data_IF_049258097298
#
_entry.id   IF_049258097298
#
_cell.length_a   1.000
_cell.length_b   1.000
_cell.length_c   1.000
_cell.angle_alpha   90.00
_cell.angle_beta   90.00
_cell.angle_gamma   90.00
#
_symmetry.space_group_name_H-M   'P 1'
#
loop_
_entity.id
_entity.type
_entity.pdbx_description
1 polymer ?
#
# COMPACT_ATOMS: atom_id res chain seq x y z
N UNK A 1 -35.55 5.50 -16.30
CA UNK A 1 -34.16 6.11 -17.44
C UNK A 1 -34.14 7.37 -16.48
N UNK A 2 -33.59 7.75 -15.24
CA UNK A 2 -33.04 8.96 -14.80
C UNK A 2 -32.42 9.69 -15.52
N UNK A 3 -32.78 11.22 -16.31
CA UNK A 3 -31.79 11.98 -17.11
C UNK A 3 -30.42 12.12 -16.43
N UNK A 4 -29.23 11.78 -17.05
CA UNK A 4 -27.61 11.89 -16.99
C UNK A 4 -27.47 13.32 -16.83
N UNK A 5 -28.50 14.32 -17.19
CA UNK A 5 -28.56 15.83 -17.13
C UNK A 5 -28.31 16.49 -15.66
N UNK A 6 -28.03 15.70 -14.36
CA UNK A 6 -27.49 16.07 -13.35
C UNK A 6 -26.23 15.81 -12.57
N UNK A 7 -25.68 15.01 -13.59
CA UNK A 7 -24.62 14.91 -12.61
C UNK A 7 -23.33 15.52 -13.88
N UNK A 8 -22.54 15.68 -12.92
CA UNK A 8 -21.17 16.74 -13.00
C UNK A 8 -20.51 15.95 -14.11
N UNK A 9 -20.15 16.78 -15.25
CA UNK A 9 -19.65 16.22 -16.59
C UNK A 9 -17.73 16.04 -16.39
N UNK A 10 -17.68 14.58 -16.21
CA UNK A 10 -16.15 14.70 -16.07
C UNK A 10 -15.26 15.29 -17.45
N UNK A 11 -13.84 15.78 -16.06
CA UNK A 11 -12.85 16.67 -17.13
C UNK A 11 -11.64 16.00 -17.22
N UNK A 12 -11.57 15.72 -18.80
CA UNK A 12 -10.02 14.84 -19.29
C UNK A 12 -9.15 15.94 -19.45
N UNK A 13 -7.43 15.85 -18.98
CA UNK A 13 -6.62 16.54 -18.74
C UNK A 13 -5.45 15.44 -18.79
N UNK A 14 -4.27 15.87 -18.87
CA UNK A 14 -2.96 15.57 -18.92
C UNK A 14 -2.55 16.48 -17.65
N UNK A 15 -1.68 15.31 -16.79
CA UNK A 15 -0.75 16.06 -15.53
C UNK A 15 0.91 15.70 -15.85
N UNK A 16 1.46 16.23 -16.10
CA UNK A 16 2.89 15.93 -15.95
C UNK A 16 3.80 15.82 -14.77
N UNK A 17 4.64 14.97 -14.89
CA UNK A 17 4.99 14.00 -13.79
C UNK A 17 7.02 13.83 -13.99
N UNK A 18 7.61 14.88 -14.19
CA UNK A 18 8.40 15.34 -14.89
C UNK A 18 8.94 14.55 -16.27
N UNK A 19 9.39 14.24 -17.28
CA UNK A 19 9.19 13.98 -18.65
C UNK A 19 8.02 13.12 -19.49
N UNK A 20 6.84 12.68 -17.85
CA UNK A 20 5.93 12.12 -18.34
C UNK A 20 4.71 12.64 -18.22
N UNK A 21 4.21 12.77 -19.42
CA UNK A 21 2.46 13.02 -19.18
C UNK A 21 1.19 12.14 -18.87
N UNK A 22 0.64 11.78 -18.10
CA UNK A 22 -0.14 10.71 -17.62
C UNK A 22 -1.47 11.80 -17.93
N UNK A 23 -2.29 11.32 -18.93
CA UNK A 23 -3.88 11.51 -18.60
C UNK A 23 -4.55 11.21 -17.13
N UNK A 24 -5.94 11.97 -16.88
CA UNK A 24 -6.19 12.18 -15.85
C UNK A 24 -8.02 12.59 -16.07
N UNK A 25 -8.65 11.77 -15.52
CA UNK A 25 -10.11 12.11 -15.51
C UNK A 25 -10.39 12.25 -14.41
N UNK A 26 -10.77 13.63 -13.81
CA UNK A 26 -11.49 14.17 -13.02
C UNK A 26 -12.95 13.76 -12.96
N UNK A 27 -13.69 13.54 -12.23
CA UNK A 27 -15.29 13.34 -11.70
C UNK A 27 -15.38 13.61 -9.90
N UNK A 28 -16.39 14.92 -10.09
CA UNK A 28 -16.53 15.40 -8.52
C UNK A 28 -15.60 15.76 -7.78
N UNK A 29 -14.49 16.14 -7.98
CA UNK A 29 -13.42 16.66 -7.94
C UNK A 29 -12.37 14.99 -7.53
N UNK A 30 -13.01 13.71 -7.44
CA UNK A 30 -12.22 13.04 -7.65
C UNK A 30 -11.20 12.22 -8.78
N UNK A 31 -9.75 12.42 -9.12
CA UNK A 31 -8.94 12.41 -9.73
C UNK A 31 -8.97 10.38 -10.14
N UNK A 32 -9.42 10.03 -10.83
CA UNK A 32 -9.37 8.60 -11.92
C UNK A 32 -7.80 8.68 -12.30
N UNK A 33 -6.99 7.87 -12.45
CA UNK A 33 -5.79 7.45 -12.88
C UNK A 33 -6.04 6.50 -13.98
N UNK A 34 -5.91 7.17 -15.24
CA UNK A 34 -6.76 6.84 -16.39
C UNK A 34 -5.73 5.75 -17.04
N UNK A 35 -4.30 5.79 -16.81
CA UNK A 35 -3.33 5.03 -17.18
C UNK A 35 -3.25 3.41 -16.81
N UNK A 36 -3.88 2.99 -15.97
CA UNK A 36 -3.98 2.04 -15.09
C UNK A 36 -4.52 0.64 -15.56
N UNK A 37 -5.47 1.04 -16.34
CA UNK A 37 -6.81 0.23 -17.27
C UNK A 37 -6.65 0.33 -18.33
N UNK A 38 -5.75 -0.60 -19.42
CA UNK A 38 -6.35 -0.67 -21.27
C UNK A 38 -7.47 -0.76 -21.08
N UNK A 39 -8.32 -0.41 -21.96
CA UNK A 39 -10.30 -0.69 -22.68
C UNK A 39 -11.11 -0.11 -21.55
N UNK A 40 -11.07 0.68 -20.59
CA UNK A 40 -11.70 1.89 -20.26
C UNK A 40 -11.88 3.06 -21.24
N UNK A 41 -12.89 3.31 -21.52
CA UNK A 41 -13.20 4.54 -22.04
C UNK A 41 -13.40 5.98 -21.10
N UNK A 42 -12.56 6.71 -21.22
CA UNK A 42 -12.61 7.78 -20.23
C UNK A 42 -13.70 8.57 -20.69
N UNK A 43 -13.95 8.98 -22.10
CA UNK A 43 -14.79 9.35 -22.45
C UNK A 43 -16.66 9.71 -21.92
N UNK A 44 -16.57 8.10 -21.05
CA UNK A 44 -17.80 7.84 -20.78
C UNK A 44 -17.99 7.72 -19.22
N UNK A 45 -16.97 8.27 -18.66
CA UNK A 45 -16.69 8.44 -16.74
C UNK A 45 -18.15 9.10 -16.50
N UNK A 46 -18.74 9.30 -17.21
CA UNK A 46 -20.01 10.08 -15.92
C UNK A 46 -21.13 9.32 -16.38
N UNK A 47 -21.16 8.74 -17.21
CA UNK A 47 -22.42 7.86 -17.25
C UNK A 47 -21.48 6.55 -16.68
N UNK A 48 -20.37 6.24 -16.21
CA UNK A 48 -20.05 5.20 -15.48
C UNK A 48 -20.24 4.82 -14.12
N UNK A 49 -19.82 6.55 -13.88
CA UNK A 49 -20.26 6.56 -12.15
C UNK A 49 -21.51 6.74 -12.06
N UNK A 50 -22.40 7.33 -12.74
CA UNK A 50 -23.89 7.34 -12.72
C UNK A 50 -24.21 5.59 -12.67
N UNK A 51 -24.35 4.87 -13.74
CA UNK A 51 -24.44 3.35 -13.37
C UNK A 51 -23.56 2.41 -12.12
N UNK A 52 -22.63 2.84 -11.66
CA UNK A 52 -21.57 2.23 -10.75
C UNK A 52 -22.64 3.04 -9.47
N UNK A 53 -23.06 4.22 -9.09
CA UNK A 53 -23.81 4.53 -8.17
C UNK A 53 -25.42 3.33 -8.04
N UNK A 54 -25.82 3.49 -9.17
CA UNK A 54 -27.17 2.61 -9.43
C UNK A 54 -26.96 0.79 -9.03
N UNK A 55 -25.78 0.75 -8.77
CA UNK A 55 -25.07 -0.99 -8.75
C UNK A 55 -25.75 -1.49 -7.89
N UNK A 56 -26.83 -2.82 -8.22
CA UNK A 56 -27.25 -3.43 -7.30
C UNK A 56 -26.39 -4.57 -6.50
N UNK A 57 -26.24 -4.48 -5.22
CA UNK A 57 -25.37 -4.53 -4.50
C UNK A 57 -26.14 -5.97 -3.61
N UNK A 58 -25.72 -6.69 -3.04
CA UNK A 58 -25.81 -8.29 -2.61
C UNK A 58 -25.50 -8.51 -1.33
N UNK A 59 -26.45 -9.55 -0.63
CA UNK A 59 -26.14 -9.09 1.09
C UNK A 59 -24.75 -9.88 1.44
N UNK A 60 -24.45 -10.72 0.66
CA UNK A 60 -23.16 -11.69 0.52
C UNK A 60 -21.83 -10.96 0.08
N UNK A 61 -21.86 -9.66 -0.69
CA UNK A 61 -21.41 -8.39 -1.06
C UNK A 61 -20.19 -8.14 -0.01
N UNK A 62 -18.74 -8.26 -0.31
CA UNK A 62 -17.68 -7.43 0.25
C UNK A 62 -17.36 -6.37 -0.93
N UNK A 63 -17.26 -5.73 -0.32
CA UNK A 63 -16.22 -4.04 -0.71
C UNK A 63 -15.34 -3.61 -0.34
N UNK A 64 -14.07 -4.00 -0.77
CA UNK A 64 -12.77 -3.50 -0.69
C UNK A 64 -12.30 -2.12 -0.61
N UNK A 65 -12.51 -1.19 0.02
CA UNK A 65 -11.82 0.31 -0.15
C UNK A 65 -10.60 0.04 0.13
N UNK A 66 -10.11 1.03 -0.82
CA UNK A 66 -8.78 0.41 -0.61
C UNK A 66 -8.34 2.46 -1.07
N UNK A 67 -6.85 3.00 -0.49
CA UNK A 67 -6.44 3.55 -1.45
C UNK A 67 -5.18 2.75 -2.03
N UNK A 68 -5.00 3.50 -3.39
CA UNK A 68 -4.13 2.23 -4.13
C UNK A 68 -2.90 2.05 -3.53
N UNK A 69 -2.19 0.40 -3.79
CA UNK A 69 -1.12 -0.20 -3.12
C UNK A 69 -1.17 -0.14 -1.42
N UNK A 70 -2.28 0.06 -0.99
CA UNK A 70 -2.54 -0.16 0.50
C UNK A 70 -3.17 -2.11 0.91
N UNK A 71 -2.82 -2.54 0.30
CA UNK A 71 -2.90 -4.15 0.85
C UNK A 71 -3.99 -5.11 -0.18
N UNK A 72 -4.69 -4.33 -1.34
CA UNK A 72 -5.83 -4.37 -1.53
C UNK A 72 -5.53 -6.41 -2.33
N UNK A 73 -5.07 -6.81 -3.21
CA UNK A 73 -4.48 -8.11 -3.80
C UNK A 73 -5.03 -9.27 -2.21
N UNK A 74 -3.70 -9.04 -1.56
CA UNK A 74 -3.66 -9.59 -0.32
C UNK A 74 -5.36 -10.11 0.48
N UNK A 75 -6.05 -8.82 1.10
CA UNK A 75 -7.04 -8.90 1.72
C UNK A 75 -8.03 -9.71 1.05
N UNK A 76 -8.20 -8.92 -0.78
CA UNK A 76 -8.87 -9.79 -1.85
C UNK A 76 -8.97 -11.29 -1.56
N UNK A 77 -7.85 -11.63 -1.45
CA UNK A 77 -7.49 -13.13 -1.46
C UNK A 77 -7.96 -13.69 -0.17
N UNK A 78 -7.51 -13.25 1.04
CA UNK A 78 -8.18 -13.38 2.10
C UNK A 78 -9.41 -13.48 2.19
N UNK A 79 -10.38 -12.29 1.91
CA UNK A 79 -11.88 -12.35 2.31
C UNK A 79 -12.53 -14.03 1.13
N UNK A 80 -11.93 -13.73 -0.27
CA UNK A 80 -12.42 -14.53 -1.14
C UNK A 80 -12.19 -16.18 -0.43
N UNK A 81 -10.98 -16.78 0.01
CA UNK A 81 -10.99 -17.66 0.60
C UNK A 81 -11.90 -18.08 2.02
N UNK A 82 -12.51 -17.43 2.68
CA UNK A 82 -13.11 -17.47 3.79
C UNK A 82 -14.67 -17.08 3.50
N UNK A 83 -15.05 -16.31 1.98
CA UNK A 83 -15.86 -16.74 1.97
C UNK A 83 -16.66 -18.10 1.12
N UNK A 84 -15.55 -18.54 0.14
CA UNK A 84 -15.79 -19.61 -0.25
C UNK A 84 -15.59 -21.16 0.82
N UNK A 85 -14.85 -20.70 1.99
CA UNK A 85 -14.30 -22.08 2.84
C UNK A 85 -13.27 -22.74 2.03
N UNK A 86 -12.50 -22.43 1.40
CA UNK A 86 -11.38 -23.18 0.76
C UNK A 86 -10.00 -22.35 -0.22
N UNK A 87 -9.32 -23.24 0.07
CA UNK A 87 -8.07 -22.76 -0.24
C UNK A 87 -8.09 -22.62 -1.55
N UNK A 88 -8.83 -21.24 -2.25
CA UNK A 88 -8.62 -21.04 -4.04
C UNK A 88 -7.92 -19.24 -4.11
N UNK A 89 -7.10 -19.36 -5.00
CA UNK A 89 -7.02 -18.28 -5.93
C UNK A 89 -7.94 -17.42 -6.82
N UNK A 90 -8.36 -16.31 -6.53
CA UNK A 90 -9.05 -15.70 -7.57
C UNK A 90 -8.23 -16.12 -8.84
N UNK A 91 -8.92 -16.02 -9.89
CA UNK A 91 -8.47 -15.83 -11.35
C UNK A 91 -7.82 -14.41 -11.57
N UNK A 92 -6.27 -14.05 -11.57
CA UNK A 92 -5.68 -12.98 -12.40
C UNK A 92 -6.29 -11.98 -13.69
N UNK A 93 -7.44 -12.60 -14.06
CA UNK A 93 -7.80 -12.02 -15.67
C UNK A 93 -8.53 -10.78 -15.29
N UNK A 94 -9.03 -10.75 -14.02
CA UNK A 94 -10.31 -9.49 -13.36
C UNK A 94 -9.82 -8.86 -12.50
N UNK A 95 -8.94 -8.54 -11.93
CA UNK A 95 -8.74 -7.75 -11.27
C UNK A 95 -8.50 -6.34 -11.30
N UNK A 96 -9.61 -6.00 -11.69
CA UNK A 96 -9.90 -4.32 -11.89
C UNK A 96 -10.52 -3.61 -10.82
N UNK A 97 -10.66 -2.51 -9.88
CA UNK A 97 -11.59 -1.69 -9.20
C UNK A 97 -12.92 -1.41 -9.96
N UNK A 98 -13.88 -1.55 -8.89
CA UNK A 98 -15.12 -1.68 -9.37
C UNK A 98 -15.57 -0.30 -10.36
N UNK A 99 -14.23 0.63 -10.35
CA UNK A 99 -14.58 1.84 -11.14
C UNK A 99 -14.01 1.71 -12.55
N UNK A 100 -13.62 0.75 -12.61
CA UNK A 100 -12.85 0.87 -13.92
C UNK A 100 -13.82 -0.84 -14.96
N UNK A 101 -14.74 -1.02 -14.37
CA UNK A 101 -16.07 -2.58 -14.54
C UNK A 101 -17.06 -1.86 -14.29
N UNK A 102 -17.31 -2.56 -16.10
CA UNK A 102 -19.38 -1.97 -16.45
C UNK A 102 -20.02 -2.69 -15.50
N UNK A 103 -20.98 -2.61 -15.12
CA UNK A 103 -21.69 -2.87 -13.68
C UNK A 103 -22.49 -4.16 -14.06
N UNK A 104 -22.54 -4.92 -15.95
CA UNK A 104 -22.68 -5.36 -16.31
C UNK A 104 -22.02 -6.47 -15.71
N UNK A 105 -21.08 -6.45 -16.12
CA UNK A 105 -19.64 -7.49 -15.87
C UNK A 105 -19.45 -7.71 -14.28
N UNK A 106 -20.02 -6.62 -13.19
CA UNK A 106 -20.08 -7.03 -11.92
C UNK A 106 -21.51 -7.57 -11.33
N UNK A 107 -22.59 -7.47 -12.31
CA UNK A 107 -23.75 -8.17 -12.31
C UNK A 107 -23.82 -10.07 -13.00
N UNK A 108 -22.87 -9.77 -13.27
CA UNK A 108 -22.90 -11.38 -14.13
C UNK A 108 -21.49 -11.85 -13.06
N UNK A 109 -21.22 -11.49 -12.13
CA UNK A 109 -20.03 -12.01 -11.38
C UNK A 109 -21.18 -13.09 -10.24
N UNK A 110 -20.90 -14.23 -9.92
CA UNK A 110 -21.13 -15.27 -9.10
C UNK A 110 -21.20 -14.87 -7.57
N UNK A 111 -22.33 -15.37 -6.78
CA UNK A 111 -22.28 -14.85 -5.34
C UNK A 111 -21.52 -16.21 -4.47
N UNK A 112 -20.61 -15.24 -3.57
CA UNK A 112 -20.25 -14.29 -2.92
C UNK A 112 -19.21 -13.74 -3.63
N UNK A 113 -19.81 -12.35 -3.77
CA UNK A 113 -18.65 -11.13 -4.54
C UNK A 113 -17.75 -10.15 -3.65
N UNK A 114 -16.57 -10.94 -4.06
CA UNK A 114 -15.10 -10.18 -3.32
C UNK A 114 -14.82 -9.40 -4.12
N UNK A 115 -15.67 -7.48 -4.29
CA UNK A 115 -15.25 -6.01 -5.15
C UNK A 115 -14.49 -5.42 -4.51
N UNK A 116 -13.72 -4.61 -5.23
CA UNK A 116 -12.79 -3.93 -4.37
C UNK A 116 -12.67 -2.52 -5.44
N UNK A 117 -12.17 -1.30 -4.65
CA UNK A 117 -12.50 -0.05 -5.14
C UNK A 117 -11.67 0.86 -4.21
N UNK A 118 -11.00 2.21 -5.29
CA UNK A 118 -10.00 2.99 -4.74
C UNK A 118 -10.95 4.65 -4.73
N UNK A 119 -11.80 4.37 -4.89
CA UNK A 119 -12.62 5.91 -4.81
C UNK A 119 -13.13 6.36 -3.47
N UNK A 120 -13.24 7.92 -3.56
CA UNK A 120 -14.09 8.46 -1.95
C UNK A 120 -15.43 7.20 -1.42
N UNK A 121 -15.69 6.99 -0.04
CA UNK A 121 -16.23 6.26 0.48
C UNK A 121 -17.56 6.99 -0.36
N UNK A 122 -18.15 8.00 -0.20
CA UNK A 122 -19.35 8.59 -0.83
C UNK A 122 -19.57 8.53 -2.27
N UNK A 123 -18.53 7.96 -3.17
CA UNK A 123 -19.11 7.51 -4.41
C UNK A 123 -18.87 6.07 -4.40
N UNK A 124 -19.30 5.37 -3.52
CA UNK A 124 -19.43 3.68 -3.87
C UNK A 124 -20.87 3.46 -4.25
N UNK A 125 -21.47 2.32 -4.43
CA UNK A 125 -23.15 2.48 -4.71
C UNK A 125 -23.85 2.75 -3.83
N UNK A 126 -25.16 3.82 -3.70
CA UNK A 126 -25.94 4.00 -3.26
C UNK A 126 -26.20 2.70 -1.94
N UNK A 127 -26.85 1.99 -2.42
CA UNK A 127 -27.18 0.78 -2.05
C UNK A 127 -26.38 0.22 -0.70
N UNK A 128 -24.78 0.64 -0.51
CA UNK A 128 -23.67 0.67 0.37
C UNK A 128 -24.19 1.84 1.71
N UNK A 129 -24.27 3.05 0.63
CA UNK A 129 -24.07 4.26 1.83
C UNK A 129 -25.28 4.64 2.63
N UNK A 130 -26.33 4.16 1.42
CA UNK A 130 -28.00 4.95 2.51
C UNK A 130 -28.43 3.34 2.54
N UNK A 131 -28.29 2.79 2.11
CA UNK A 131 -29.46 1.26 2.71
C UNK A 131 -28.22 0.10 3.68
N UNK A 132 -27.30 0.46 3.65
CA UNK A 132 -26.17 -0.28 4.32
C UNK A 132 -26.09 -1.89 4.36
N UNK A 133 -26.30 -2.30 2.58
CA UNK A 133 -26.55 -3.42 2.50
C UNK A 133 -24.77 -4.16 1.92
N UNK A 134 -24.39 -5.04 1.93
CA UNK A 134 -23.47 -5.86 2.20
C UNK A 134 -22.19 -5.35 2.92
N UNK A 135 -21.08 -5.68 2.77
CA UNK A 135 -20.45 -5.39 3.55
C UNK A 135 -18.80 -4.27 3.46
N UNK A 136 -18.31 -3.52 3.68
CA UNK A 136 -17.45 -2.48 3.75
C UNK A 136 -15.68 -3.15 4.40
N UNK A 137 -14.89 -3.24 4.19
CA UNK A 137 -13.79 -3.75 4.47
C UNK A 137 -12.54 -2.47 3.94
N UNK A 138 -12.08 -1.61 4.66
CA UNK A 138 -11.26 -0.42 4.44
C UNK A 138 -9.89 -0.74 4.79
N UNK A 139 -8.83 -0.62 4.15
CA UNK A 139 -7.26 -1.10 4.10
C UNK A 139 -6.92 0.43 4.29
N UNK A 140 -6.31 0.72 5.57
CA UNK A 140 -5.25 1.75 5.53
C UNK A 140 -3.36 1.15 5.67
N UNK A 141 -3.05 1.94 4.88
CA UNK A 141 -1.09 1.47 5.01
C UNK A 141 -0.67 3.10 5.54
N UNK A 142 0.83 2.75 5.90
CA UNK A 142 1.19 3.97 5.96
C UNK A 142 1.49 4.86 4.68
N UNK A 143 1.43 5.84 4.21
CA UNK A 143 1.48 6.89 3.32
C UNK A 143 2.88 6.79 2.67
N UNK A 144 3.96 6.88 3.71
CA UNK A 144 5.45 6.22 2.91
C UNK A 144 5.45 5.19 2.20
N UNK A 145 4.70 3.92 2.84
CA UNK A 145 5.18 3.07 1.98
C UNK A 145 4.28 2.77 1.26
N UNK A 146 3.15 3.31 1.08
CA UNK A 146 2.03 3.83 -0.41
C UNK A 146 2.60 4.29 -1.63
N UNK A 147 3.56 5.52 -1.18
CA UNK A 147 4.39 6.35 -1.99
C UNK A 147 5.37 5.23 -2.70
N UNK A 148 5.92 4.77 -2.12
CA UNK A 148 6.93 4.30 -2.31
C UNK A 148 6.73 2.66 -3.53
N UNK A 149 5.61 2.12 -2.84
CA UNK A 149 4.96 1.05 -3.31
C UNK A 149 4.16 1.82 -4.70
N UNK A 150 4.01 2.64 -4.42
CA UNK A 150 3.16 3.15 -6.12
C UNK A 150 4.05 3.52 -7.07
N UNK A 151 4.92 4.53 -6.75
CA UNK A 151 5.85 5.02 -7.81
C UNK A 151 6.96 3.40 -8.34
N UNK A 152 6.90 2.41 -7.86
CA UNK A 152 7.85 1.56 -8.14
C UNK A 152 6.87 0.83 -9.16
N UNK A 153 5.45 0.70 -8.60
CA UNK A 153 4.76 0.12 -9.27
C UNK A 153 3.99 0.82 -10.82
N UNK A 154 4.50 2.11 -10.93
CA UNK A 154 3.86 3.23 -12.09
C UNK A 154 5.25 2.81 -13.03
N UNK A 155 6.65 3.16 -12.44
CA UNK A 155 7.67 2.82 -13.17
C UNK A 155 7.66 1.48 -13.84
N UNK A 156 7.34 0.31 -13.06
CA UNK A 156 7.28 -0.97 -14.23
C UNK A 156 6.18 -1.11 -14.82
N UNK A 157 5.08 -0.65 -14.75
CA UNK A 157 3.47 -0.56 -15.05
C UNK A 157 3.68 -0.21 -16.70
N UNK A 158 4.70 1.14 -16.91
CA UNK A 158 4.78 2.28 -17.88
C UNK A 158 5.99 2.20 -18.72
N UNK A 159 6.85 1.21 -18.07
CA UNK A 159 8.19 1.34 -18.38
C UNK A 159 9.10 2.75 -18.56
N UNK A 160 8.92 3.31 -17.09
CA UNK A 160 9.20 4.87 -17.28
C UNK A 160 10.00 5.36 -15.98
N UNK A 161 10.68 6.44 -15.79
CA UNK A 161 11.55 6.84 -15.28
C UNK A 161 10.93 8.23 -14.60
N UNK A 162 9.89 7.83 -13.59
CA UNK A 162 9.70 9.06 -12.92
C UNK A 162 10.09 9.62 -11.31
N UNK A 163 10.69 10.73 -10.97
CA UNK A 163 10.97 11.65 -10.45
C UNK A 163 10.13 11.20 -8.91
N UNK A 164 10.53 10.59 -8.46
CA UNK A 164 9.81 10.03 -6.82
C UNK A 164 9.49 11.33 -6.26
N UNK A 165 10.49 12.51 -6.22
CA UNK A 165 9.97 13.81 -5.64
C UNK A 165 8.69 14.26 -6.47
N UNK A 166 8.15 14.75 -7.33
CA UNK A 166 7.52 15.06 -7.73
C UNK A 166 6.27 13.85 -7.88
N UNK A 167 6.59 12.89 -8.09
CA UNK A 167 5.07 11.64 -7.78
C UNK A 167 4.71 11.98 -6.30
N UNK A 168 5.79 11.85 -5.34
CA UNK A 168 5.61 12.51 -3.82
C UNK A 168 4.62 13.62 -3.25
N UNK A 169 5.40 14.57 -4.54
CA UNK A 169 4.22 15.59 -4.42
C UNK A 169 2.79 15.65 -4.69
N UNK A 170 2.91 15.39 -5.57
CA UNK A 170 1.46 14.72 -6.47
C UNK A 170 0.81 13.92 -5.53
N UNK A 171 1.20 13.07 -5.18
CA UNK A 171 0.09 11.75 -4.29
C UNK A 171 -0.17 12.66 -2.82
N UNK A 172 0.39 13.80 -2.39
CA UNK A 172 0.47 14.57 -1.41
C UNK A 172 -0.53 15.33 -1.54
N UNK A 173 -0.15 16.34 -2.22
CA UNK A 173 -1.06 17.48 -2.45
C UNK A 173 -2.52 16.85 -3.21
N UNK A 174 -2.68 16.01 -4.26
CA UNK A 174 -3.65 15.47 -5.06
C UNK A 174 -3.82 16.18 -6.27
N UNK A 175 -2.89 17.06 -6.73
CA UNK A 175 -2.88 17.25 -7.89
C UNK A 175 -1.87 16.55 -8.59
N UNK A 176 -2.23 14.75 -8.28
CA UNK A 176 -1.77 14.36 -9.44
C UNK A 176 -2.15 13.10 -10.17
N UNK A 177 -1.47 12.12 -10.71
CA UNK A 177 -2.31 10.78 -11.10
C UNK A 177 -3.12 10.16 -10.69
N UNK A 178 -3.18 10.60 -9.45
CA UNK A 178 -4.40 10.25 -8.68
C UNK A 178 -4.39 11.04 -7.24
N UNK A 179 -5.72 10.78 -6.99
CA UNK A 179 -6.35 11.56 -5.91
C UNK A 179 -5.12 11.44 -4.76
N UNK A 180 -5.47 12.47 -3.42
CA UNK A 180 -4.74 12.62 -1.90
C UNK A 180 -5.19 11.31 -1.43
N UNK A 181 -3.92 10.85 -0.96
CA UNK A 181 -3.79 9.98 0.28
C UNK A 181 -5.13 10.64 1.37
N UNK A 182 -3.85 11.24 1.65
CA UNK A 182 -4.98 12.28 3.04
C UNK A 182 -6.23 12.60 2.88
N UNK A 183 -6.31 13.14 1.70
CA UNK A 183 -8.17 13.57 1.28
C UNK A 183 -8.73 11.66 1.05
N UNK A 184 -8.50 11.32 0.51
CA UNK A 184 -8.81 9.32 0.85
C UNK A 184 -9.36 9.42 1.88
N UNK A 185 -8.31 9.09 2.88
CA UNK A 185 -8.49 8.51 4.27
C UNK A 185 -9.17 9.73 4.75
N UNK A 186 -9.36 10.92 4.48
CA UNK A 186 -10.69 12.04 5.48
C UNK A 186 -11.66 11.65 5.05
N UNK A 187 -12.20 11.72 3.59
CA UNK A 187 -13.32 11.13 3.37
C UNK A 187 -14.15 10.06 4.02
N UNK A 188 -13.10 8.73 3.84
CA UNK A 188 -13.39 7.58 4.33
C UNK A 188 -13.93 7.53 5.84
N UNK A 189 -12.92 8.51 6.71
CA UNK A 189 -13.35 8.89 8.44
C UNK A 189 -14.47 9.70 8.25
N UNK A 190 -14.88 10.66 7.47
CA UNK A 190 -15.81 11.76 7.51
C UNK A 190 -17.25 10.64 7.50
N UNK A 191 -16.66 9.53 6.13
CA UNK A 191 -18.60 8.89 6.19
C UNK A 191 -18.79 7.93 6.91
N UNK A 192 -17.37 7.40 7.85
CA UNK A 192 -17.82 6.60 9.17
C UNK A 192 -18.26 7.07 9.92
N UNK A 193 -17.80 8.42 10.02
CA UNK A 193 -18.83 9.47 11.60
C UNK A 193 -20.21 9.55 11.15
N UNK A 194 -20.42 9.82 9.95
CA UNK A 194 -21.67 10.27 9.53
C UNK A 194 -22.57 9.07 9.73
N UNK A 195 -22.06 7.56 9.83
CA UNK A 195 -22.80 6.46 9.66
C UNK A 195 -23.01 5.88 11.24
N UNK A 196 -23.42 6.11 12.20
CA UNK A 196 -23.28 5.20 13.36
C UNK A 196 -23.84 4.05 13.54
N UNK A 197 -24.34 3.37 12.17
CA UNK A 197 -24.09 1.77 12.48
C UNK A 197 -23.22 1.23 11.31
N UNK A 198 -22.30 1.76 11.17
CA UNK A 198 -21.47 1.30 9.93
C UNK A 198 -20.57 0.13 9.89
N UNK A 199 -20.92 -0.66 8.95
CA UNK A 199 -20.56 -1.89 8.69
C UNK A 199 -19.22 -1.81 7.61
N UNK A 200 -18.31 -1.16 8.65
CA UNK A 200 -16.85 -1.14 7.66
C UNK A 200 -16.20 -1.44 8.86
N UNK A 201 -15.11 -2.53 8.44
CA UNK A 201 -13.96 -2.66 8.98
C UNK A 201 -12.81 -2.09 8.95
N UNK A 202 -12.31 -1.34 9.95
CA UNK A 202 -11.32 -0.67 9.53
C UNK A 202 -9.63 -1.64 9.51
N UNK A 203 -8.87 -1.97 8.69
CA UNK A 203 -7.37 -2.74 8.93
C UNK A 203 -6.60 -2.03 8.30
N UNK A 204 -5.08 -2.87 8.86
CA UNK A 204 -3.86 -1.81 8.94
C UNK A 204 -3.39 -2.70 8.27
N UNK A 205 -2.69 -2.11 7.14
CA UNK A 205 -1.80 -3.29 6.24
C UNK A 205 -0.58 -3.77 7.38
N UNK A 206 -0.27 -3.05 7.87
CA UNK A 206 0.80 -3.33 9.07
C UNK A 206 0.29 -4.54 9.97
N UNK A 207 -0.68 -4.12 10.41
CA UNK A 207 -1.00 -5.04 11.42
C UNK A 207 -1.38 -6.42 10.75
N UNK A 208 -2.13 -6.83 9.37
CA UNK A 208 -2.17 -7.71 8.79
C UNK A 208 -0.79 -8.99 8.34
N UNK A 209 0.28 -8.28 7.91
CA UNK A 209 1.66 -8.47 7.90
C UNK A 209 2.25 -9.01 9.10
N UNK A 210 1.82 -8.34 10.49
CA UNK A 210 2.78 -8.82 11.64
C UNK A 210 1.91 -9.97 12.20
N UNK A 211 0.26 -9.97 12.18
CA UNK A 211 -0.53 -11.12 13.07
C UNK A 211 -1.27 -11.45 11.82
N UNK A 212 -1.07 -12.19 10.71
CA UNK A 212 -1.62 -12.19 9.60
C UNK A 212 -3.18 -13.60 10.10
N UNK A 213 -2.94 -14.34 11.14
CA UNK A 213 -3.84 -15.13 11.75
C UNK A 213 -5.36 -14.45 12.63
N UNK A 214 -4.51 -13.26 13.10
CA UNK A 214 -5.91 -12.36 14.38
C UNK A 214 -6.36 -11.84 13.50
N UNK A 215 -5.78 -11.10 12.33
CA UNK A 215 -6.43 -9.96 11.26
C UNK A 215 -7.48 -11.03 10.22
N UNK A 216 -6.81 -12.32 9.71
CA UNK A 216 -8.03 -13.38 9.27
C UNK A 216 -9.16 -13.88 10.03
N UNK A 217 -9.04 -14.03 11.29
CA UNK A 217 -10.23 -14.28 12.35
C UNK A 217 -10.70 -12.77 12.67
N UNK A 218 -10.06 -11.84 12.89
CA UNK A 218 -11.15 -10.58 12.84
C UNK A 218 -11.93 -10.19 11.23
N UNK A 219 -11.41 -10.48 10.16
CA UNK A 219 -12.36 -10.62 9.21
C UNK A 219 -13.42 -11.56 9.16
N UNK A 220 -12.66 -13.07 9.65
CA UNK A 220 -13.77 -14.21 9.49
C UNK A 220 -15.52 -13.52 10.39
N UNK A 221 -14.87 -13.27 11.56
CA UNK A 221 -15.90 -12.86 12.19
C UNK A 221 -16.55 -11.78 11.88
N UNK A 222 -16.26 -10.44 11.09
CA UNK A 222 -17.22 -9.41 10.52
C UNK A 222 -17.95 -9.72 9.06
N UNK A 223 -17.28 -10.97 8.41
CA UNK A 223 -17.60 -12.05 7.56
C UNK A 223 -19.15 -12.56 7.92
N UNK A 224 -18.94 -12.81 9.19
CA UNK A 224 -19.89 -13.69 9.92
C UNK A 224 -19.64 -15.61 9.42
N UNK A 225 -18.43 -15.25 9.27
CA UNK A 225 -18.00 -16.76 8.70
C UNK A 225 -17.29 -17.77 10.10
N UNK A 226 -18.40 -18.72 10.39
CA UNK A 226 -17.56 -19.80 11.86
C UNK A 226 -16.34 -20.56 10.43
N UNK A 227 -15.17 -20.18 11.43
CA UNK A 227 -14.08 -21.30 10.53
C UNK A 227 -12.54 -21.81 11.77
N UNK A 228 -12.38 -22.66 11.38
CA UNK A 228 -11.62 -23.31 12.28
C UNK A 228 -9.89 -22.79 12.08
N UNK A 229 -9.60 -22.39 13.80
CA UNK A 229 -7.95 -22.34 13.59
C UNK A 229 -6.99 -22.74 12.50
N UNK A 230 -7.31 -23.92 12.43
CA UNK A 230 -6.51 -24.93 10.90
C UNK A 230 -6.56 -23.91 9.54
N UNK A 231 -7.82 -23.23 9.54
CA UNK A 231 -7.99 -23.14 8.07
C UNK A 231 -7.74 -21.55 8.42
N UNK A 232 -7.71 -20.94 9.23
CA UNK A 232 -6.88 -19.73 9.57
C UNK A 232 -5.50 -19.93 9.34
N UNK A 233 -4.91 -20.45 10.12
CA UNK A 233 -3.51 -20.75 9.99
C UNK A 233 -3.39 -20.95 8.10
N UNK A 234 -3.89 -21.96 7.35
CA UNK A 234 -3.73 -22.19 5.77
C UNK A 234 -3.75 -21.04 5.07
N UNK A 235 -5.12 -20.66 5.01
CA UNK A 235 -4.87 -18.84 4.64
C UNK A 235 -3.72 -18.11 4.75
N UNK A 236 -3.21 -17.99 6.38
CA UNK A 236 -2.59 -17.09 6.49
C UNK A 236 -1.04 -17.89 5.63
N UNK A 237 -0.85 -19.30 5.79
CA UNK A 237 0.47 -18.92 5.15
C UNK A 237 0.32 -19.09 3.78
N UNK A 238 -0.86 -19.33 2.71
CA UNK A 238 -0.50 -19.17 1.09
C UNK A 238 -0.87 -17.82 1.34
N UNK A 239 -1.15 -17.02 2.07
CA UNK A 239 -1.39 -15.37 1.61
C UNK A 239 -0.33 -14.78 1.75
N UNK A 240 0.93 -15.38 2.34
CA UNK A 240 1.86 -14.98 2.48
C UNK A 240 2.40 -14.39 1.12
N UNK A 241 3.41 -13.32 1.31
CA UNK A 241 3.83 -12.31 0.25
C UNK A 241 4.29 -12.78 -1.12
N UNK A 242 4.98 -13.73 -0.64
CA UNK A 242 6.16 -14.88 -1.77
C UNK A 242 4.96 -16.00 -2.18
N UNK A 243 5.13 -16.40 -1.22
CA UNK A 243 3.47 -17.43 -1.61
C UNK A 243 2.62 -16.89 -2.73
N UNK A 244 1.96 -16.21 -2.26
CA UNK A 244 1.04 -15.52 -3.30
C UNK A 244 1.69 -14.90 -4.32
N UNK A 245 2.82 -14.35 -5.11
CA UNK A 245 3.66 -13.51 -5.68
C UNK A 245 3.66 -15.01 -6.77
N UNK A 246 4.63 -16.09 -6.30
CA UNK A 246 4.78 -17.27 -6.78
C UNK A 246 3.38 -17.52 -7.64
N UNK A 247 2.25 -17.83 -6.58
CA UNK A 247 1.02 -18.73 -7.29
C UNK A 247 0.56 -18.03 -8.25
N UNK A 248 0.75 -16.62 -8.26
CA UNK A 248 -0.06 -15.55 -9.01
C UNK A 248 0.42 -15.31 -10.41
N UNK A 249 2.21 -15.67 -10.55
CA UNK A 249 2.98 -15.33 -11.44
C UNK A 249 2.80 -16.93 -12.38
N UNK A 250 2.38 -18.46 -11.78
CA UNK A 250 1.79 -19.00 -12.58
C UNK A 250 0.79 -19.46 -13.12
N UNK A 251 -0.57 -18.71 -12.79
CA UNK A 251 -1.85 -18.34 -13.17
C UNK A 251 -1.51 -17.16 -14.40
N UNK A 252 -0.81 -16.64 -14.45
CA UNK A 252 -0.83 -15.67 -15.89
C UNK A 252 -0.42 -16.40 -17.29
N UNK A 253 -1.34 -15.74 -18.47
CA UNK A 253 -1.39 -16.71 -19.35
C UNK A 253 0.32 -16.92 -19.99
N UNK A 254 0.79 -17.96 -20.95
CA UNK A 254 1.94 -17.42 -20.95
C UNK A 254 2.26 -16.77 -21.92
N UNK A 255 1.68 -15.89 -22.81
CA UNK A 255 1.68 -15.06 -23.70
C UNK A 255 1.22 -13.58 -23.32
N UNK A 256 1.38 -13.57 -21.74
CA UNK A 256 1.03 -11.87 -21.22
C UNK A 256 2.18 -11.82 -21.72
N UNK A 257 2.37 -10.40 -21.85
CA UNK A 257 4.01 -9.90 -22.18
C UNK A 257 4.39 -9.65 -21.21
N UNK A 258 6.33 -9.10 -21.06
CA UNK A 258 6.69 -9.22 -19.94
C UNK A 258 6.47 -7.90 -19.52
N UNK A 259 5.59 -6.66 -19.74
CA UNK A 259 5.46 -5.50 -18.81
C UNK A 259 4.28 -5.81 -18.35
N UNK A 260 3.24 -7.04 -18.11
CA UNK A 260 2.56 -7.10 -17.21
C UNK A 260 2.50 -8.12 -16.21
N UNK A 261 3.89 -9.13 -16.88
CA UNK A 261 4.70 -10.00 -15.57
C UNK A 261 5.71 -9.05 -14.53
N UNK A 262 6.22 -8.25 -15.38
CA UNK A 262 6.93 -7.04 -14.25
C UNK A 262 6.34 -6.28 -13.60
N UNK A 263 4.97 -5.64 -14.22
CA UNK A 263 3.71 -5.13 -13.21
C UNK A 263 3.38 -5.80 -12.05
N UNK A 264 3.16 -6.94 -12.63
CA UNK A 264 2.49 -7.95 -11.25
C UNK A 264 3.20 -8.20 -10.41
N UNK A 265 4.72 -8.22 -10.40
CA UNK A 265 5.78 -8.78 -9.76
C UNK A 265 6.20 -7.58 -8.76
N UNK A 266 5.50 -6.00 -9.30
CA UNK A 266 5.85 -5.12 -8.65
C UNK A 266 4.84 -4.66 -7.31
N UNK A 267 3.88 -5.64 -7.00
CA UNK A 267 2.69 -5.27 -6.40
C UNK A 267 3.39 -5.83 -5.43
N UNK A 268 4.53 -6.77 -4.83
CA UNK A 268 4.52 -7.08 -3.48
C UNK A 268 6.10 -6.93 -3.30
N UNK A 269 6.01 -5.61 -2.68
CA UNK A 269 7.83 -5.39 -1.87
C UNK A 269 7.82 -4.57 -0.75
N UNK A 270 8.86 -5.07 0.00
CA UNK A 270 9.11 -4.71 1.62
C UNK A 270 10.12 -3.23 1.58
N UNK A 271 10.55 -2.26 2.71
CA UNK A 271 11.16 -1.14 2.69
C UNK A 271 11.30 -0.25 4.27
N UNK A 272 12.64 -0.11 4.23
CA UNK A 272 13.32 0.42 5.79
C UNK A 272 14.10 1.91 5.72
N UNK A 273 14.42 2.40 4.17
CA UNK A 273 15.45 3.41 3.76
C UNK A 273 14.88 4.61 4.10
N UNK A 274 13.85 4.59 4.25
CA UNK A 274 12.90 6.14 3.96
C UNK A 274 13.40 7.44 4.84
N UNK A 275 13.28 7.04 6.07
CA UNK A 275 13.89 8.12 7.28
C UNK A 275 15.22 9.40 7.25
N UNK A 276 15.96 8.23 6.63
CA UNK A 276 17.23 9.13 6.21
C UNK A 276 17.31 10.36 4.96
N UNK A 277 16.66 9.68 3.77
CA UNK A 277 16.11 10.64 2.60
C UNK A 277 15.27 11.61 3.31
N UNK A 278 14.09 11.52 4.33
CA UNK A 278 13.21 12.60 4.63
C UNK A 278 13.98 13.90 5.26
N UNK A 279 15.33 13.48 6.21
CA UNK A 279 15.63 14.30 7.16
C UNK A 279 16.63 15.18 5.81
N UNK A 280 16.92 14.39 5.24
CA UNK A 280 17.86 15.27 4.44
C UNK A 280 17.18 16.50 3.17
N UNK A 281 16.26 15.29 2.78
CA UNK A 281 15.20 16.66 2.23
C UNK A 281 14.81 17.93 2.89
N UNK A 282 14.28 18.15 4.30
CA UNK A 282 14.19 18.88 5.42
C UNK A 282 15.58 19.72 5.88
N UNK A 283 16.92 19.45 5.37
CA UNK A 283 18.07 20.34 5.53
C UNK A 283 18.34 20.85 4.52
N UNK A 284 18.02 20.21 3.30
CA UNK A 284 18.49 21.14 1.86
C UNK A 284 17.58 21.88 1.93
N UNK A 285 16.40 21.81 2.27
CA UNK A 285 15.33 22.58 1.80
C UNK A 285 14.41 22.63 0.80
N UNK A 286 14.98 21.60 -0.07
CA UNK A 286 14.41 21.19 -1.43
C UNK A 286 14.21 19.87 -1.41
N UNK A 287 13.59 18.64 -1.64
CA UNK A 287 13.39 17.73 -2.33
C UNK A 287 14.98 16.95 -3.09
N UNK A 288 15.52 16.32 -2.57
CA UNK A 288 17.25 15.91 -3.12
C UNK A 288 17.57 14.95 -2.29
N UNK A 289 17.97 13.82 -3.26
CA UNK A 289 18.20 11.83 -2.36
C UNK A 289 19.41 12.30 -2.10
N UNK A 290 20.06 11.69 -0.84
CA UNK A 290 21.45 11.61 -1.02
C UNK A 290 22.10 11.07 -1.78
N UNK A 291 23.62 11.78 -2.35
CA UNK A 291 24.23 11.41 -2.98
C UNK A 291 24.83 9.37 -3.17
N UNK A 292 25.36 8.34 -3.85
CA UNK A 292 25.54 7.26 -3.95
C UNK A 292 27.10 7.29 -3.31
N UNK A 293 27.45 9.10 -3.94
CA UNK A 293 29.30 8.85 -3.34
C UNK A 293 29.74 9.17 -2.07
N UNK A 294 28.53 8.90 -1.20
CA UNK A 294 28.31 9.16 0.41
C UNK A 294 28.52 7.98 0.84
N UNK A 295 29.81 7.44 1.92
CA UNK A 295 29.65 6.06 2.45
C UNK A 295 28.45 6.24 3.72
N UNK A 296 27.82 4.59 3.46
CA UNK A 296 26.10 4.96 4.07
C UNK A 296 26.31 3.59 4.96
N UNK A 297 27.60 4.13 6.12
CA UNK A 297 28.35 3.56 7.29
C UNK A 297 27.96 4.26 8.36
N UNK A 298 27.85 3.68 9.54
CA UNK A 298 27.12 4.00 10.74
C UNK A 298 28.44 4.77 11.43
N UNK A 299 28.52 5.79 12.57
CA UNK A 299 29.17 6.81 12.90
C UNK A 299 30.79 5.81 13.30
N UNK A 300 30.29 4.78 13.96
CA UNK A 300 30.54 3.75 14.42
C UNK A 300 32.22 2.85 13.42
N UNK A 301 31.85 2.91 12.02
CA UNK A 301 32.75 2.64 11.17
C UNK A 301 33.13 3.43 9.82
N UNK A 302 33.00 4.93 10.79
CA UNK A 302 33.52 5.79 9.76
C UNK A 302 35.05 6.42 9.94
N UNK A 303 35.52 6.90 9.26
CA UNK A 303 36.95 7.49 9.40
C UNK A 303 36.64 8.96 10.06
N UNK A 304 36.88 9.07 11.32
CA UNK A 304 36.59 10.47 11.90
C UNK A 304 37.00 12.09 11.16
N UNK A 305 38.31 12.30 10.11
CA UNK A 305 38.70 12.96 9.61
C UNK A 305 37.06 13.22 8.41
N UNK A 306 37.20 12.23 7.72
CA UNK A 306 35.76 12.22 6.90
C UNK A 306 34.48 12.72 7.46
N UNK A 307 34.31 12.38 8.13
CA UNK A 307 32.95 12.89 9.47
C UNK A 307 33.31 14.32 9.74
N UNK A 308 34.58 15.01 10.01
CA UNK A 308 34.77 16.07 10.28
C UNK A 308 35.14 16.85 9.37
N UNK A 309 35.27 16.48 7.72
CA UNK A 309 35.14 17.32 6.39
C UNK A 309 33.63 17.65 5.81
N UNK A 310 32.77 16.66 6.16
CA UNK A 310 31.08 16.84 5.78
C UNK A 310 31.18 18.24 6.38
N UNK A 311 30.27 18.84 5.24
CA UNK A 311 29.85 20.38 5.58
C UNK A 311 28.66 20.13 6.23
N UNK A 312 28.19 21.41 6.65
CA UNK A 312 26.96 21.52 7.36
C UNK A 312 25.75 22.00 6.89
N UNK A 313 24.60 21.52 6.99
CA UNK A 313 23.70 20.73 7.96
C UNK A 313 24.03 19.32 7.35
N UNK A 314 24.88 18.57 8.16
CA UNK A 314 25.34 17.06 8.35
C UNK A 314 24.79 16.40 8.95
N UNK A 315 23.93 15.06 8.33
CA UNK A 315 23.61 13.75 9.18
C UNK A 315 24.20 13.16 9.27
N UNK A 316 24.35 12.55 10.54
CA UNK A 316 25.23 11.33 11.12
C UNK A 316 24.04 9.83 11.54
N UNK A 317 24.34 9.40 11.31
CA UNK A 317 23.81 8.25 12.10
C UNK A 317 24.40 6.98 12.79
N UNK A 318 24.18 6.94 13.79
CA UNK A 318 25.00 5.43 14.58
C UNK A 318 24.04 4.03 14.98
N UNK A 319 24.61 3.56 15.54
CA UNK A 319 23.74 2.37 16.20
C UNK A 319 24.34 2.76 17.71
N UNK A 320 25.25 3.26 18.46
CA UNK A 320 26.29 3.54 19.37
C UNK A 320 24.60 3.67 20.28
N UNK A 321 24.95 3.14 21.94
CA UNK A 321 24.37 4.32 23.24
C UNK A 321 24.89 5.42 23.39
N UNK A 322 23.26 5.83 23.90
CA UNK A 322 23.61 7.69 23.97
C UNK A 322 24.67 7.74 24.44
N UNK A 323 24.86 7.01 25.80
CA UNK A 323 26.25 7.45 26.20
C UNK A 323 27.71 7.46 25.72
N UNK A 324 27.74 6.75 24.69
CA UNK A 324 28.95 6.68 23.78
C UNK A 324 29.06 7.42 22.19
N UNK A 325 27.91 8.39 22.37
CA UNK A 325 27.75 9.62 21.28
C UNK A 325 28.36 10.79 21.88
N UNK A 326 29.06 11.38 20.66
CA UNK A 326 29.95 12.48 21.02
C UNK A 326 29.56 13.28 22.00
N UNK A 327 30.55 13.64 22.85
CA UNK A 327 30.27 14.42 24.18
C UNK A 327 29.37 16.01 23.82
N UNK A 328 29.86 16.22 22.76
CA UNK A 328 29.23 17.64 22.63
C UNK A 328 27.62 17.47 22.07
N UNK A 329 27.28 16.31 21.52
CA UNK A 329 26.20 16.10 21.60
C UNK A 329 25.04 15.58 22.98
N UNK A 330 25.82 14.83 23.57
CA UNK A 330 24.97 14.30 24.93
C UNK A 330 25.24 15.34 26.21
N UNK A 331 26.25 16.47 26.06
CA UNK A 331 26.41 16.73 27.39
C UNK A 331 26.49 18.80 27.35
N UNK A 332 26.99 18.94 25.89
CA UNK A 332 26.90 20.22 25.32
C UNK A 332 25.73 20.35 24.49
N UNK A 333 24.54 19.49 24.10
CA UNK A 333 23.69 19.78 23.76
C UNK A 333 23.91 20.12 22.08
N UNK A 334 25.13 19.96 21.83
CA UNK A 334 25.56 21.17 20.06
C UNK A 334 24.65 19.65 19.05
N UNK A 335 23.46 20.02 18.39
CA UNK A 335 23.10 19.08 17.80
C UNK A 335 21.75 18.58 17.95
N UNK A 336 21.13 18.09 17.42
CA UNK A 336 19.91 17.12 17.46
C UNK A 336 19.84 15.79 16.84
N UNK A 337 19.27 15.33 18.09
CA UNK A 337 19.12 13.75 18.06
C UNK A 337 18.08 13.14 17.55
N UNK A 338 18.09 12.65 16.48
CA UNK A 338 16.90 11.75 16.05
C UNK A 338 16.73 10.17 16.44
N UNK A 339 15.79 10.01 17.77
CA UNK A 339 15.85 7.97 18.00
C UNK A 339 15.13 7.77 16.82
N UNK A 340 15.57 6.64 16.17
CA UNK A 340 14.21 5.42 15.61
C UNK A 340 14.15 4.54 16.28
N UNK A 341 12.73 4.40 16.90
CA UNK A 341 12.58 3.10 17.35
C UNK A 341 11.36 2.68 17.00
N UNK A 342 11.72 1.27 16.49
CA UNK A 342 10.85 0.48 15.56
C UNK A 342 10.36 -0.61 16.78
N UNK A 343 9.07 -1.54 16.56
CA UNK A 343 8.50 -2.74 17.13
C UNK A 343 9.66 -3.53 17.00
N UNK A 344 10.41 -3.69 18.24
CA UNK A 344 11.26 -4.94 18.52
C UNK A 344 11.10 -6.16 18.16
N UNK A 345 9.84 -6.90 18.09
CA UNK A 345 9.38 -7.93 16.95
C UNK A 345 9.90 -7.31 15.35
N UNK A 346 9.98 -6.47 14.85
CA UNK A 346 9.99 -6.04 13.35
C UNK A 346 11.77 -5.90 13.51
N UNK A 347 12.26 -4.95 14.46
CA UNK A 347 13.42 -5.08 14.39
C UNK A 347 14.36 -6.19 14.37
N UNK A 348 13.76 -7.85 15.12
CA UNK A 348 14.29 -8.79 15.13
C UNK A 348 14.38 -9.42 13.89
N UNK A 349 13.16 -9.86 13.52
CA UNK A 349 12.86 -10.33 11.90
C UNK A 349 13.62 -9.48 10.96
N UNK A 350 14.02 -8.10 10.97
CA UNK A 350 14.13 -7.62 9.87
C UNK A 350 15.87 -7.62 10.38
N UNK A 351 16.84 -8.16 11.45
CA UNK A 351 17.84 -8.47 11.67
C UNK A 351 18.35 -9.22 11.35
N UNK A 352 17.25 -10.97 11.69
CA UNK A 352 17.52 -11.80 11.34
C UNK A 352 18.12 -11.81 9.35
N UNK A 353 16.49 -11.25 9.18
CA UNK A 353 16.96 -11.42 7.49
C UNK A 353 18.35 -10.81 6.89
N UNK A 354 18.61 -9.55 7.82
CA UNK A 354 20.01 -8.64 7.20
C UNK A 354 20.90 -9.78 7.74
N UNK A 355 21.08 -10.27 8.78
CA UNK A 355 22.06 -11.29 8.75
C UNK A 355 22.31 -12.55 8.06
N UNK A 356 21.71 -13.43 8.09
CA UNK A 356 21.50 -14.31 6.81
C UNK A 356 21.43 -13.93 5.76
N UNK A 357 21.23 -12.93 5.13
CA UNK A 357 22.01 -12.09 3.77
C UNK A 357 23.26 -11.78 3.69
N UNK A 358 23.48 -10.77 4.23
CA UNK A 358 24.72 -10.69 4.16
C UNK A 358 25.89 -11.47 4.76
N UNK A 359 25.55 -12.35 5.98
CA UNK A 359 26.67 -13.53 6.33
C UNK A 359 26.36 -14.85 5.68
N UNK A 360 25.68 -14.74 4.36
CA UNK A 360 24.83 -15.73 4.13
C UNK A 360 24.94 -17.35 4.81
N UNK A 361 24.53 -16.92 5.64
CA UNK A 361 23.77 -17.97 6.79
C UNK A 361 22.71 -18.40 6.72
N UNK A 362 22.29 -19.66 7.22
CA UNK A 362 21.04 -20.11 7.47
C UNK A 362 20.64 -20.11 8.97
N UNK A 363 20.63 -19.35 9.91
CA UNK A 363 20.28 -19.35 11.37
C UNK A 363 18.50 -19.20 11.20
N UNK A 364 18.28 -20.25 11.69
CA UNK A 364 16.52 -20.51 12.00
C UNK A 364 15.87 -19.55 12.62
N UNK A 365 14.65 -19.06 12.47
CA UNK A 365 14.55 -17.63 13.32
C UNK A 365 14.52 -17.92 14.90
N UNK A 366 14.09 -19.05 15.15
CA UNK A 366 13.94 -19.35 16.34
C UNK A 366 15.26 -19.38 17.46
N UNK A 367 16.47 -19.82 17.02
CA UNK A 367 17.67 -19.47 17.10
C UNK A 367 18.02 -18.22 17.54
N UNK A 368 17.67 -17.28 16.14
CA UNK A 368 17.97 -16.00 16.20
C UNK A 368 17.17 -15.17 17.42
N UNK A 369 16.12 -15.42 17.35
CA UNK A 369 14.82 -15.18 18.78
C UNK A 369 15.93 -14.85 19.97
N UNK A 370 16.35 -16.23 20.44
CA UNK A 370 16.84 -16.18 21.45
C UNK A 370 18.39 -15.33 21.29
N UNK A 371 19.00 -15.84 20.66
CA UNK A 371 20.12 -14.94 20.31
C UNK A 371 19.90 -13.35 20.73
N UNK A 372 19.10 -12.39 20.08
CA UNK A 372 18.17 -11.41 19.81
C UNK A 372 18.01 -11.16 21.02
N UNK A 373 17.21 -12.04 21.96
CA UNK A 373 16.86 -11.38 23.22
C UNK A 373 17.64 -11.44 24.38
N UNK A 374 18.97 -12.71 24.31
CA UNK A 374 20.15 -12.15 24.90
C UNK A 374 21.13 -10.95 24.88
N UNK A 375 21.10 -10.54 23.31
CA UNK A 375 22.33 -9.54 22.96
C UNK A 375 22.95 -10.08 22.26
N UNK A 376 23.03 -10.99 21.88
CA UNK A 376 24.09 -11.72 21.22
C UNK A 376 23.90 -12.01 19.72
N UNK A 377 23.17 -11.41 18.78
CA UNK A 377 23.02 -11.07 17.85
C UNK A 377 24.31 -10.90 16.52
N UNK A 378 25.79 -10.59 17.50
CA UNK A 378 26.69 -10.08 16.75
C UNK A 378 27.79 -10.41 17.31
#
# INVERSE_FOLDING_TARGET
MKMISSYPQAKLYSIECGPVQFPVTEFNGYKFAPAFYEGFDHSKMTEHMAALKDLEIRDDDVILLTYPKSGTHLVREICHMLQVGRIEYISAEFDFPIEYRRASEIASLKSPRTIHSHVWYDMLPQQIIEQRRGKVIAIFRNPKDVIVSFWHFLMKRFQVELPIKEFTTHLISGEGICDSWYEWRRYLVQGRRRDNEFQVLPLQFEEIIQNPQKEISKIAKFLGKSVTTDFICEISKVCEISTMREAKLKQLPKDVGNMFKDGYAAFYRKGTHLLKEVIHMLQVGRIEYMSSDIPNFPLEYRDLNEIASLKSPRMIYSHLWYSMLPKQLTKEHRGKIIALIRNPKDTLVSFWHFTNTLEQQQLPLDDFVDLFIKGDCM
#
